data_IF_652738507705
#
_entry.id   IF_652738507705
#
_cell.length_a   1.000
_cell.length_b   1.000
_cell.length_c   1.000
_cell.angle_alpha   90.00
_cell.angle_beta   90.00
_cell.angle_gamma   90.00
#
_symmetry.space_group_name_H-M   'P 1'
#
loop_
_entity.id
_entity.type
_entity.pdbx_description
1 polymer ?
2 polymer ?
3 non-polymer ?
4 water ?
#
# COMPACT_ATOMS: atom_id res chain seq x y z
N UNK A 1 4.44 -0.86 -11.10
CA UNK A 1 5.84 -0.65 -10.75
C UNK A 1 6.14 -1.14 -9.36
N UNK A 2 7.35 -1.66 -9.18
CA UNK A 2 7.80 -2.03 -7.85
C UNK A 2 9.17 -1.49 -7.48
N UNK A 3 9.60 -0.39 -8.10
CA UNK A 3 10.87 0.20 -7.67
C UNK A 3 10.57 1.25 -6.62
N UNK A 4 9.43 1.91 -6.77
CA UNK A 4 9.02 3.01 -5.92
C UNK A 4 8.51 2.52 -4.57
N UNK A 5 7.81 1.39 -4.58
CA UNK A 5 7.31 0.88 -3.31
C UNK A 5 8.47 0.33 -2.50
N UNK A 6 9.43 -0.28 -3.18
CA UNK A 6 10.58 -0.83 -2.47
C UNK A 6 11.45 0.28 -1.86
N UNK A 7 11.86 1.26 -2.67
CA UNK A 7 12.64 2.37 -2.13
C UNK A 7 11.84 3.24 -1.15
N UNK A 8 10.53 3.30 -1.31
CA UNK A 8 9.71 3.99 -0.33
C UNK A 8 9.70 3.27 1.01
N UNK A 9 9.55 1.95 0.98
CA UNK A 9 9.59 1.19 2.24
C UNK A 9 10.95 1.29 2.87
N UNK A 10 12.02 1.19 2.08
CA UNK A 10 13.36 1.28 2.64
C UNK A 10 13.62 2.67 3.23
N UNK A 11 13.08 3.71 2.60
CA UNK A 11 13.18 5.04 3.17
C UNK A 11 12.40 5.17 4.47
N UNK A 12 11.27 4.50 4.58
CA UNK A 12 10.57 4.51 5.86
C UNK A 12 11.39 3.81 6.94
N UNK A 13 11.98 2.66 6.60
CA UNK A 13 12.82 1.94 7.55
C UNK A 13 14.02 2.77 7.97
N UNK A 14 14.61 3.50 7.01
CA UNK A 14 15.75 4.34 7.33
C UNK A 14 15.38 5.40 8.37
N UNK A 15 14.21 6.03 8.22
CA UNK A 15 13.77 7.00 9.22
C UNK A 15 13.64 6.36 10.59
N UNK A 16 13.06 5.16 10.66
CA UNK A 16 12.90 4.47 11.94
C UNK A 16 14.27 4.20 12.57
N UNK A 17 15.23 3.77 11.76
CA UNK A 17 16.55 3.43 12.29
C UNK A 17 17.27 4.68 12.74
N UNK A 18 17.11 5.78 11.99
CA UNK A 18 17.76 7.04 12.34
C UNK A 18 17.25 7.56 13.68
N UNK A 19 15.93 7.54 13.87
CA UNK A 19 15.39 8.01 15.14
C UNK A 19 15.83 7.11 16.28
N UNK A 20 15.73 5.80 16.08
CA UNK A 20 16.14 4.84 17.09
C UNK A 20 17.62 5.01 17.42
N UNK A 21 18.46 5.16 16.40
CA UNK A 21 19.88 5.32 16.64
C UNK A 21 20.20 6.66 17.31
N UNK A 22 19.47 7.72 16.95
CA UNK A 22 19.70 9.02 17.58
C UNK A 22 19.41 9.00 19.08
N UNK A 23 18.30 8.36 19.49
CA UNK A 23 17.93 8.27 20.90
C UNK A 23 18.97 7.48 21.68
N UNK A 24 19.49 6.40 21.10
CA UNK A 24 20.42 5.55 21.84
C UNK A 24 21.74 6.27 22.08
N UNK A 25 22.29 6.93 21.04
CA UNK A 25 23.61 7.52 21.15
C UNK A 25 23.62 8.85 21.89
N UNK A 26 22.50 9.58 21.91
CA UNK A 26 22.42 10.81 22.70
C UNK A 26 21.86 10.58 24.09
N UNK A 27 21.38 9.37 24.38
CA UNK A 27 20.87 9.03 25.71
C UNK A 27 19.71 9.93 26.11
N UNK A 28 18.94 10.39 25.13
CA UNK A 28 17.84 11.30 25.39
C UNK A 28 16.80 11.13 24.30
N UNK A 29 15.52 11.25 24.68
CA UNK A 29 14.41 11.31 23.75
C UNK A 29 13.65 12.64 23.85
N UNK A 30 14.38 13.72 24.15
CA UNK A 30 13.79 15.05 24.27
C UNK A 30 13.14 15.52 22.98
N UNK A 31 11.90 15.97 23.06
CA UNK A 31 11.16 16.47 21.92
C UNK A 31 10.39 15.43 21.14
N UNK A 32 10.57 14.15 21.45
CA UNK A 32 9.92 13.04 20.75
C UNK A 32 8.58 12.77 21.40
N UNK A 33 7.53 12.60 20.58
CA UNK A 33 6.23 12.19 21.10
C UNK A 33 6.17 10.68 21.25
N UNK A 34 6.16 10.21 22.50
CA UNK A 34 5.98 8.80 22.76
C UNK A 34 4.63 8.29 22.34
N UNK A 35 3.63 9.17 22.29
CA UNK A 35 2.30 8.77 21.85
C UNK A 35 2.28 8.45 20.37
N UNK A 36 2.96 9.25 19.55
CA UNK A 36 3.04 8.97 18.11
C UNK A 36 3.80 7.69 17.85
N UNK A 37 4.91 7.49 18.56
CA UNK A 37 5.66 6.26 18.39
C UNK A 37 4.85 5.06 18.83
N UNK A 38 4.02 5.23 19.86
CA UNK A 38 3.13 4.15 20.25
C UNK A 38 2.11 3.86 19.15
N UNK A 39 1.59 4.90 18.49
CA UNK A 39 0.63 4.66 17.42
C UNK A 39 1.30 3.98 16.23
N UNK A 40 2.53 4.38 15.92
CA UNK A 40 3.23 3.75 14.82
C UNK A 40 3.55 2.30 15.14
N UNK A 41 3.89 2.00 16.39
CA UNK A 41 4.09 0.61 16.77
C UNK A 41 2.80 -0.16 16.63
N UNK A 42 1.66 0.50 16.87
CA UNK A 42 0.38 -0.15 16.69
C UNK A 42 0.03 -0.34 15.22
N UNK A 43 0.46 0.57 14.34
CA UNK A 43 0.27 0.40 12.91
C UNK A 43 0.98 -0.84 12.41
N UNK A 44 2.26 -1.00 12.77
CA UNK A 44 3.04 -2.12 12.27
C UNK A 44 2.59 -3.43 12.88
N UNK A 45 2.11 -3.39 14.11
CA UNK A 45 1.65 -4.61 14.74
C UNK A 45 0.39 -5.11 14.05
N UNK A 46 -0.54 -4.22 13.76
CA UNK A 46 -1.80 -4.64 13.12
C UNK A 46 -1.64 -4.94 11.64
N UNK A 47 -0.72 -4.27 10.96
CA UNK A 47 -0.54 -4.51 9.52
C UNK A 47 0.25 -5.78 9.27
N UNK A 48 1.23 -6.07 10.12
CA UNK A 48 2.10 -7.22 9.93
C UNK A 48 1.77 -8.37 10.86
N UNK A 49 0.50 -8.46 11.29
CA UNK A 49 0.08 -9.58 12.13
C UNK A 49 0.28 -10.90 11.44
N UNK A 50 0.19 -10.96 10.10
CA UNK A 50 0.51 -12.26 9.59
C UNK A 50 2.00 -12.49 9.41
N UNK A 51 2.71 -12.28 10.50
CA UNK A 51 4.13 -12.50 10.68
C UNK A 51 4.19 -13.94 11.14
N UNK A 52 3.50 -14.15 12.27
CA UNK A 52 3.27 -15.31 13.10
C UNK A 52 2.20 -16.19 12.49
N UNK A 53 1.86 -15.99 11.21
CA UNK A 53 1.16 -17.03 10.48
C UNK A 53 1.66 -17.48 9.11
N UNK A 54 1.55 -16.64 8.08
CA UNK A 54 2.05 -17.00 6.75
C UNK A 54 3.49 -16.56 6.48
N UNK A 55 4.33 -17.53 6.14
CA UNK A 55 5.70 -17.31 5.67
C UNK A 55 5.76 -17.25 4.15
N UNK A 56 6.35 -16.17 3.62
CA UNK A 56 6.47 -15.99 2.17
C UNK A 56 7.93 -15.90 1.73
N UNK A 57 8.77 -15.22 2.50
CA UNK A 57 10.14 -14.99 2.08
C UNK A 57 10.98 -14.68 3.31
N UNK A 58 12.29 -14.80 3.14
CA UNK A 58 13.15 -14.42 4.24
C UNK A 58 13.28 -12.90 4.30
N UNK A 59 13.25 -12.22 3.15
CA UNK A 59 13.13 -10.76 3.16
C UNK A 59 11.76 -10.35 3.71
N UNK A 60 10.73 -11.17 3.49
CA UNK A 60 9.38 -10.82 3.92
C UNK A 60 9.26 -10.92 5.43
N UNK A 61 9.71 -12.02 6.01
CA UNK A 61 9.59 -12.16 7.45
C UNK A 61 10.51 -11.20 8.17
N UNK A 62 11.72 -11.00 7.64
CA UNK A 62 12.67 -10.12 8.31
C UNK A 62 12.25 -8.66 8.22
N UNK A 63 11.72 -8.24 7.07
CA UNK A 63 11.29 -6.86 7.00
C UNK A 63 10.14 -6.58 7.95
N UNK A 64 9.17 -7.51 8.02
CA UNK A 64 8.13 -7.38 9.02
C UNK A 64 8.72 -7.34 10.43
N UNK A 65 9.71 -8.19 10.68
CA UNK A 65 10.35 -8.22 11.99
C UNK A 65 11.18 -6.98 12.27
N UNK A 66 11.89 -6.47 11.26
CA UNK A 66 12.71 -5.28 11.45
C UNK A 66 11.85 -4.09 11.85
N UNK A 67 10.73 -3.88 11.17
CA UNK A 67 9.88 -2.74 11.52
C UNK A 67 9.35 -2.89 12.94
N UNK A 68 8.88 -4.09 13.28
CA UNK A 68 8.32 -4.31 14.61
C UNK A 68 9.40 -4.13 15.68
N UNK A 69 10.55 -4.77 15.51
CA UNK A 69 11.58 -4.66 16.52
C UNK A 69 12.05 -3.23 16.69
N UNK A 70 12.21 -2.49 15.60
CA UNK A 70 12.68 -1.11 15.72
C UNK A 70 11.63 -0.19 16.35
N UNK A 71 10.36 -0.36 16.00
CA UNK A 71 9.34 0.48 16.60
C UNK A 71 9.17 0.17 18.09
N UNK A 72 9.17 -1.11 18.45
CA UNK A 72 9.06 -1.45 19.86
C UNK A 72 10.27 -0.98 20.65
N UNK A 73 11.46 -1.06 20.05
CA UNK A 73 12.64 -0.61 20.77
C UNK A 73 12.60 0.88 21.01
N UNK A 74 12.14 1.65 20.03
CA UNK A 74 11.99 3.08 20.24
C UNK A 74 11.01 3.35 21.37
N UNK A 75 9.91 2.62 21.40
CA UNK A 75 8.96 2.75 22.50
C UNK A 75 9.62 2.36 23.82
N UNK A 76 10.43 1.29 23.82
CA UNK A 76 11.11 0.89 25.05
C UNK A 76 12.07 1.97 25.56
N UNK A 77 12.80 2.62 24.64
CA UNK A 77 13.76 3.63 25.06
C UNK A 77 13.11 4.88 25.60
N UNK A 78 11.94 5.25 25.08
CA UNK A 78 11.29 6.49 25.50
C UNK A 78 10.63 6.33 26.85
N UNK A 79 9.94 5.20 27.08
CA UNK A 79 9.14 5.04 28.29
C UNK A 79 9.82 4.22 29.39
N UNK A 80 10.94 3.55 29.09
CA UNK A 80 11.63 2.74 30.10
C UNK A 80 13.08 3.19 30.26
N UNK A 81 13.92 3.04 29.25
CA UNK A 81 15.35 3.30 29.40
C UNK A 81 15.63 4.76 29.72
N UNK A 82 15.17 5.67 28.86
CA UNK A 82 15.47 7.08 28.99
C UNK A 82 14.20 7.86 29.32
N UNK A 83 13.43 7.35 30.28
CA UNK A 83 12.19 8.02 30.62
C UNK A 83 12.42 9.36 31.30
N UNK A 84 13.63 9.60 31.83
CA UNK A 84 13.93 10.88 32.48
C UNK A 84 13.92 12.04 31.51
N UNK A 85 14.23 11.78 30.23
CA UNK A 85 14.23 12.82 29.22
C UNK A 85 12.96 12.84 28.42
N UNK A 86 11.93 12.11 28.84
CA UNK A 86 10.66 12.08 28.13
C UNK A 86 9.83 13.25 28.62
N UNK A 87 9.46 14.15 27.72
CA UNK A 87 8.73 15.35 28.10
C UNK A 87 7.24 14.99 28.13
N UNK A 88 6.91 14.14 29.11
CA UNK A 88 5.53 13.70 29.27
C UNK A 88 4.58 14.87 29.45
N UNK A 89 5.01 15.90 30.16
CA UNK A 89 4.18 17.06 30.38
C UNK A 89 3.85 17.81 29.09
N UNK A 90 4.55 17.54 27.98
CA UNK A 90 4.21 18.18 26.71
C UNK A 90 3.55 17.27 25.68
N UNK A 91 3.65 15.95 25.83
CA UNK A 91 3.01 15.00 24.92
C UNK A 91 1.61 14.61 25.41
N UNK A 92 0.69 15.58 25.38
CA UNK A 92 -0.60 15.45 26.07
C UNK A 92 -1.75 15.05 25.14
N UNK A 93 -1.50 14.72 23.88
CA UNK A 93 -2.60 14.39 22.99
C UNK A 93 -3.28 13.13 23.52
N UNK A 94 -4.62 13.16 23.61
CA UNK A 94 -5.37 12.01 24.12
C UNK A 94 -5.63 11.08 22.93
N UNK A 95 -4.79 10.07 22.77
CA UNK A 95 -4.87 9.23 21.57
C UNK A 95 -6.11 8.38 21.47
N UNK A 96 -6.93 8.29 22.52
CA UNK A 96 -8.18 7.56 22.37
C UNK A 96 -9.07 8.24 21.34
N UNK A 97 -8.97 9.58 21.22
CA UNK A 97 -9.72 10.30 20.19
C UNK A 97 -9.16 10.13 18.80
N UNK A 98 -8.12 9.31 18.63
CA UNK A 98 -7.62 8.86 17.33
C UNK A 98 -8.03 7.42 17.12
N UNK A 99 -7.64 6.54 18.03
CA UNK A 99 -7.84 5.10 17.84
C UNK A 99 -9.33 4.80 17.75
N UNK A 100 -10.17 5.41 18.59
CA UNK A 100 -11.59 5.05 18.58
C UNK A 100 -12.25 5.47 17.26
N UNK A 101 -12.07 6.70 16.79
CA UNK A 101 -12.66 7.05 15.49
C UNK A 101 -12.03 6.28 14.33
N UNK A 102 -10.73 5.99 14.40
CA UNK A 102 -10.09 5.18 13.38
C UNK A 102 -10.64 3.76 13.38
N UNK A 103 -10.85 3.18 14.56
CA UNK A 103 -11.46 1.86 14.62
C UNK A 103 -12.87 1.82 14.07
N UNK A 104 -13.69 2.80 14.42
CA UNK A 104 -15.03 2.86 13.87
C UNK A 104 -15.05 3.09 12.38
N UNK A 105 -14.15 3.95 11.88
CA UNK A 105 -14.09 4.22 10.46
C UNK A 105 -13.68 2.99 9.66
N UNK A 106 -12.82 2.14 10.23
CA UNK A 106 -12.38 0.94 9.53
C UNK A 106 -13.51 -0.08 9.39
N UNK A 107 -14.43 -0.12 10.34
CA UNK A 107 -15.58 -1.01 10.22
C UNK A 107 -16.64 -0.47 9.27
N UNK A 108 -16.68 0.84 9.06
CA UNK A 108 -17.71 1.49 8.24
C UNK A 108 -17.27 1.59 6.78
N UNK A 109 -16.04 2.01 6.54
CA UNK A 109 -15.56 2.33 5.21
C UNK A 109 -14.37 1.42 4.92
N UNK A 110 -14.60 0.41 4.08
CA UNK A 110 -13.53 -0.51 3.69
C UNK A 110 -13.94 -1.12 2.36
N UNK A 111 -13.03 -1.90 1.79
CA UNK A 111 -13.27 -2.58 0.52
C UNK A 111 -14.02 -3.90 0.66
N UNK A 112 -13.90 -4.55 1.80
CA UNK A 112 -14.56 -5.84 2.00
C UNK A 112 -14.67 -6.12 3.49
N UNK A 113 -15.83 -6.58 3.93
CA UNK A 113 -16.06 -6.81 5.35
C UNK A 113 -15.54 -8.18 5.72
N UNK A 114 -14.26 -8.23 6.12
CA UNK A 114 -13.61 -9.46 6.57
C UNK A 114 -12.57 -9.09 7.60
N UNK A 115 -12.23 -10.00 8.52
CA UNK A 115 -11.26 -9.65 9.56
C UNK A 115 -9.92 -9.21 9.02
N UNK A 116 -9.41 -9.85 7.97
CA UNK A 116 -8.10 -9.46 7.48
C UNK A 116 -8.16 -8.13 6.76
N UNK A 117 -9.27 -7.84 6.10
CA UNK A 117 -9.41 -6.56 5.42
C UNK A 117 -9.69 -5.41 6.38
N UNK A 118 -10.51 -5.66 7.41
CA UNK A 118 -10.74 -4.62 8.42
C UNK A 118 -9.45 -4.30 9.15
N UNK A 119 -8.66 -5.33 9.45
CA UNK A 119 -7.41 -5.10 10.14
C UNK A 119 -6.46 -4.29 9.28
N UNK A 120 -6.40 -4.58 7.98
CA UNK A 120 -5.56 -3.79 7.09
C UNK A 120 -6.07 -2.37 7.00
N UNK A 121 -7.38 -2.18 6.89
CA UNK A 121 -7.93 -0.83 6.82
C UNK A 121 -7.68 -0.05 8.09
N UNK A 122 -7.69 -0.73 9.23
CA UNK A 122 -7.35 -0.06 10.47
C UNK A 122 -5.94 0.49 10.43
N UNK A 123 -4.98 -0.35 10.02
CA UNK A 123 -3.60 0.11 10.04
C UNK A 123 -3.34 1.21 9.01
N UNK A 124 -4.09 1.22 7.90
CA UNK A 124 -3.95 2.28 6.89
C UNK A 124 -4.44 3.61 7.44
N UNK A 125 -5.65 3.62 8.01
CA UNK A 125 -6.20 4.84 8.59
C UNK A 125 -5.37 5.34 9.77
N UNK A 126 -4.96 4.44 10.66
CA UNK A 126 -4.22 4.87 11.85
C UNK A 126 -2.89 5.52 11.47
N UNK A 127 -2.17 4.93 10.53
CA UNK A 127 -0.87 5.49 10.13
C UNK A 127 -1.01 6.91 9.58
N UNK A 128 -2.14 7.23 8.96
CA UNK A 128 -2.30 8.55 8.37
C UNK A 128 -2.38 9.64 9.45
N UNK A 129 -2.87 9.30 10.63
CA UNK A 129 -3.01 10.27 11.72
C UNK A 129 -2.07 9.96 12.88
N UNK A 130 -1.14 9.03 12.71
CA UNK A 130 -0.29 8.65 13.83
C UNK A 130 0.65 9.78 14.25
N UNK A 131 0.99 10.68 13.33
CA UNK A 131 1.91 11.77 13.65
C UNK A 131 1.26 12.91 14.42
N UNK A 132 -0.06 12.90 14.58
CA UNK A 132 -0.72 14.05 15.19
C UNK A 132 -0.19 14.38 16.57
N UNK A 133 0.03 13.42 17.47
CA UNK A 133 0.61 13.78 18.77
C UNK A 133 1.97 14.46 18.63
N UNK A 134 2.76 14.07 17.63
CA UNK A 134 4.03 14.75 17.43
C UNK A 134 3.83 16.19 16.97
N UNK A 135 2.85 16.43 16.11
CA UNK A 135 2.61 17.80 15.64
C UNK A 135 2.18 18.69 16.78
N UNK A 136 1.24 18.23 17.61
CA UNK A 136 0.79 19.09 18.70
C UNK A 136 1.89 19.35 19.71
N UNK A 137 2.85 18.47 19.83
CA UNK A 137 3.94 18.71 20.76
C UNK A 137 4.87 19.80 20.23
N UNK A 138 5.26 19.71 18.95
CA UNK A 138 6.15 20.72 18.39
C UNK A 138 5.43 22.06 18.30
N UNK A 139 4.15 22.04 17.97
CA UNK A 139 3.37 23.26 17.95
C UNK A 139 3.30 23.88 19.34
N UNK A 140 3.38 23.04 20.38
CA UNK A 140 3.31 23.49 21.76
C UNK A 140 4.59 24.11 22.27
N UNK A 141 5.75 23.52 21.98
CA UNK A 141 6.99 23.97 22.57
C UNK A 141 7.94 24.67 21.61
N UNK A 142 7.80 24.40 20.32
CA UNK A 142 8.69 24.92 19.31
C UNK A 142 10.06 24.28 19.29
N UNK A 143 10.18 23.04 19.76
CA UNK A 143 11.43 22.30 19.94
C UNK A 143 11.22 20.82 19.73
N UNK A 144 12.29 20.19 19.26
CA UNK A 144 12.37 18.81 18.83
C UNK A 144 13.84 18.47 18.75
N UNK A 145 14.50 18.58 19.91
CA UNK A 145 15.94 18.46 19.96
C UNK A 145 16.42 17.15 19.33
N UNK A 146 15.61 16.09 19.44
CA UNK A 146 15.96 14.75 18.94
C UNK A 146 15.64 14.54 17.45
N UNK A 147 14.78 15.37 16.87
CA UNK A 147 14.42 15.29 15.46
C UNK A 147 15.54 15.86 14.62
N UNK A 148 16.08 15.03 13.73
CA UNK A 148 17.20 15.48 12.92
C UNK A 148 16.72 15.80 11.51
N UNK A 149 17.54 16.57 10.80
CA UNK A 149 17.15 16.96 9.45
C UNK A 149 17.08 15.76 8.53
N UNK A 150 18.04 14.84 8.68
CA UNK A 150 18.07 13.63 7.88
C UNK A 150 16.91 12.71 8.22
N UNK A 151 16.49 12.70 9.48
CA UNK A 151 15.30 11.94 9.86
C UNK A 151 14.10 12.41 9.06
N UNK A 152 13.90 13.72 8.99
CA UNK A 152 12.76 14.27 8.25
C UNK A 152 12.90 14.04 6.75
N UNK A 153 14.12 14.00 6.23
CA UNK A 153 14.29 13.77 4.80
C UNK A 153 13.77 12.38 4.42
N UNK A 154 14.15 11.34 5.19
CA UNK A 154 13.73 9.99 4.85
C UNK A 154 12.23 9.80 5.05
N UNK A 155 11.64 10.49 6.02
CA UNK A 155 10.19 10.50 6.14
C UNK A 155 9.57 11.12 4.88
N UNK A 156 10.17 12.20 4.37
CA UNK A 156 9.65 12.88 3.19
C UNK A 156 9.88 12.09 1.90
N UNK A 157 11.03 11.44 1.80
CA UNK A 157 11.30 10.58 0.65
C UNK A 157 10.36 9.39 0.62
N UNK A 158 9.96 8.91 1.78
CA UNK A 158 8.99 7.83 1.85
C UNK A 158 7.67 8.26 1.27
N UNK A 159 7.21 9.47 1.61
CA UNK A 159 5.93 9.92 1.09
C UNK A 159 6.00 10.25 -0.40
N UNK A 160 7.10 10.81 -0.86
CA UNK A 160 7.23 11.19 -2.27
C UNK A 160 7.26 9.96 -3.16
N UNK A 161 7.99 8.92 -2.74
CA UNK A 161 8.05 7.73 -3.56
C UNK A 161 6.68 7.03 -3.61
N UNK A 162 5.96 7.01 -2.49
CA UNK A 162 4.61 6.46 -2.51
C UNK A 162 3.69 7.26 -3.40
N UNK A 163 3.83 8.59 -3.40
CA UNK A 163 3.02 9.41 -4.29
C UNK A 163 3.29 9.03 -5.75
N UNK A 164 4.57 8.91 -6.11
CA UNK A 164 4.93 8.44 -7.45
C UNK A 164 4.32 7.08 -7.75
N UNK A 165 4.36 6.19 -6.77
CA UNK A 165 3.83 4.85 -6.96
C UNK A 165 2.34 4.90 -7.29
N UNK A 166 1.58 5.71 -6.57
CA UNK A 166 0.16 5.81 -6.91
C UNK A 166 -0.04 6.24 -8.35
N UNK A 167 0.72 7.24 -8.79
CA UNK A 167 0.55 7.79 -10.13
C UNK A 167 0.97 6.78 -11.18
N UNK A 168 2.11 6.12 -10.97
CA UNK A 168 2.57 5.16 -11.95
C UNK A 168 1.58 4.01 -12.13
N UNK A 169 1.15 3.41 -11.02
CA UNK A 169 0.22 2.28 -11.13
C UNK A 169 -1.12 2.68 -11.74
N UNK A 170 -1.60 3.90 -11.43
CA UNK A 170 -2.87 4.33 -12.04
C UNK A 170 -2.76 4.47 -13.55
N UNK A 171 -1.72 5.17 -14.03
CA UNK A 171 -1.64 5.46 -15.44
C UNK A 171 -1.20 4.24 -16.26
N UNK A 172 -0.28 3.44 -15.74
CA UNK A 172 0.27 2.34 -16.51
C UNK A 172 -0.40 0.99 -16.26
N UNK A 173 -1.08 0.80 -15.12
CA UNK A 173 -1.70 -0.48 -14.79
C UNK A 173 -3.19 -0.39 -14.51
N UNK A 174 -3.76 0.80 -14.48
CA UNK A 174 -5.16 0.99 -14.11
C UNK A 174 -5.51 0.69 -12.67
N UNK A 175 -4.53 0.49 -11.80
CA UNK A 175 -4.80 0.17 -10.40
C UNK A 175 -4.90 1.46 -9.60
N UNK A 176 -5.91 1.55 -8.74
CA UNK A 176 -5.95 2.61 -7.74
C UNK A 176 -6.77 2.13 -6.55
N UNK A 177 -6.24 2.34 -5.36
CA UNK A 177 -6.90 2.01 -4.10
C UNK A 177 -7.35 3.33 -3.46
N UNK A 178 -8.64 3.61 -3.59
CA UNK A 178 -9.16 4.88 -3.10
C UNK A 178 -8.94 5.03 -1.60
N UNK A 179 -9.09 3.94 -0.85
CA UNK A 179 -8.86 4.02 0.59
C UNK A 179 -7.41 4.33 0.90
N UNK A 180 -6.48 3.57 0.29
CA UNK A 180 -5.07 3.83 0.55
C UNK A 180 -4.64 5.19 0.05
N UNK A 181 -5.19 5.64 -1.08
CA UNK A 181 -4.76 6.92 -1.63
C UNK A 181 -5.28 8.06 -0.76
N UNK A 182 -6.57 8.01 -0.42
CA UNK A 182 -7.14 9.09 0.37
C UNK A 182 -6.45 9.17 1.73
N UNK A 183 -6.24 8.02 2.37
CA UNK A 183 -5.50 8.01 3.63
C UNK A 183 -4.06 8.43 3.43
N UNK A 184 -3.47 8.07 2.30
CA UNK A 184 -2.09 8.45 2.02
C UNK A 184 -1.93 9.93 1.80
N UNK A 185 -2.92 10.58 1.20
CA UNK A 185 -2.87 12.04 1.05
C UNK A 185 -2.99 12.74 2.41
N UNK A 186 -3.89 12.28 3.27
CA UNK A 186 -3.98 12.84 4.62
C UNK A 186 -2.64 12.70 5.33
N UNK A 187 -2.02 11.53 5.23
CA UNK A 187 -0.74 11.33 5.88
C UNK A 187 0.34 12.28 5.35
N UNK A 188 0.39 12.45 4.03
CA UNK A 188 1.42 13.30 3.43
C UNK A 188 1.23 14.77 3.77
N UNK A 189 -0.01 15.23 3.82
CA UNK A 189 -0.24 16.60 4.22
C UNK A 189 0.17 16.79 5.67
N UNK A 190 -0.10 15.79 6.51
CA UNK A 190 0.27 15.90 7.91
C UNK A 190 1.78 15.89 8.07
N UNK A 191 2.50 15.12 7.26
CA UNK A 191 3.95 15.16 7.35
C UNK A 191 4.49 16.50 6.89
N UNK A 192 3.83 17.13 5.92
CA UNK A 192 4.26 18.43 5.43
C UNK A 192 4.07 19.51 6.49
N UNK A 193 3.00 19.42 7.27
CA UNK A 193 2.87 20.32 8.42
C UNK A 193 3.95 20.01 9.44
N UNK A 194 4.29 18.74 9.61
CA UNK A 194 5.44 18.42 10.45
C UNK A 194 6.68 19.14 9.97
N UNK A 195 6.96 19.07 8.66
CA UNK A 195 8.12 19.74 8.12
C UNK A 195 7.99 21.25 8.18
N UNK A 196 6.78 21.79 8.03
CA UNK A 196 6.65 23.24 8.06
C UNK A 196 6.89 23.78 9.48
N UNK A 197 6.39 23.06 10.48
CA UNK A 197 6.58 23.47 11.86
C UNK A 197 8.03 23.35 12.27
N UNK A 198 8.70 22.30 11.84
CA UNK A 198 10.09 22.13 12.22
C UNK A 198 10.93 23.28 11.66
N UNK A 199 10.67 23.67 10.40
CA UNK A 199 11.46 24.74 9.79
C UNK A 199 11.16 26.09 10.45
N UNK A 200 9.89 26.36 10.78
CA UNK A 200 9.53 27.67 11.28
C UNK A 200 9.73 27.80 12.79
N UNK A 201 9.44 26.75 13.55
CA UNK A 201 9.54 26.85 15.00
C UNK A 201 10.84 26.31 15.56
N UNK A 202 11.33 25.17 15.10
CA UNK A 202 12.54 24.66 15.73
C UNK A 202 13.77 25.34 15.12
N UNK A 203 13.85 25.33 13.79
CA UNK A 203 14.92 25.99 13.05
C UNK A 203 14.85 27.51 13.21
N UNK A 204 14.27 27.98 14.33
CA UNK A 204 14.07 29.41 14.65
C UNK A 204 14.57 30.41 13.60
N UNK B 1 6.59 -20.45 -8.91
CA UNK B 1 5.82 -20.43 -7.67
C UNK B 1 4.34 -20.21 -7.94
N UNK B 2 4.02 -19.43 -8.96
CA UNK B 2 2.63 -19.20 -9.36
C UNK B 2 2.58 -19.27 -10.89
N UNK B 3 1.65 -20.08 -11.41
CA UNK B 3 1.39 -20.15 -12.84
C UNK B 3 0.04 -19.56 -13.23
N UNK B 4 0.02 -18.83 -14.36
CA UNK B 4 -1.21 -18.24 -14.89
C UNK B 4 -1.40 -18.80 -16.30
N UNK B 5 -2.63 -19.18 -16.64
CA UNK B 5 -2.96 -19.72 -17.96
C UNK B 5 -4.16 -18.96 -18.50
N UNK B 6 -4.06 -18.44 -19.72
CA UNK B 6 -5.16 -17.73 -20.33
C UNK B 6 -5.77 -18.60 -21.42
N UNK B 7 -7.09 -18.53 -21.57
CA UNK B 7 -7.81 -19.23 -22.61
C UNK B 7 -9.01 -18.39 -23.03
N UNK B 8 -9.71 -18.85 -24.07
CA UNK B 8 -10.89 -18.17 -24.56
C UNK B 8 -10.70 -17.34 -25.81
N UNK B 9 -9.47 -17.24 -26.33
CA UNK B 9 -9.20 -16.47 -27.52
C UNK B 9 -9.50 -17.24 -28.80
N UNK B 10 -9.39 -16.55 -29.91
CA UNK B 10 -9.62 -17.13 -31.21
C UNK B 10 -10.10 -16.07 -32.18
N UNK B 11 -10.79 -16.50 -33.23
CA UNK B 11 -11.31 -15.59 -34.25
C UNK B 11 -12.79 -15.34 -34.08
N UNK B 12 -13.20 -14.08 -34.21
CA UNK B 12 -14.62 -13.74 -34.10
C UNK B 12 -14.90 -12.53 -34.97
N UNK B 13 -16.15 -12.40 -35.36
CA UNK B 13 -16.62 -11.31 -36.21
C UNK B 13 -16.78 -10.02 -35.41
N UNK B 14 -16.81 -8.90 -36.13
CA UNK B 14 -17.11 -7.61 -35.53
C UNK B 14 -18.53 -7.57 -35.00
N UNK B 15 -18.68 -7.04 -33.77
CA UNK B 15 -19.90 -7.07 -33.00
C UNK B 15 -20.14 -8.32 -32.17
N UNK B 16 -19.31 -9.35 -32.30
CA UNK B 16 -19.43 -10.54 -31.49
C UNK B 16 -18.94 -10.32 -30.07
N UNK B 17 -18.91 -11.41 -29.31
CA UNK B 17 -18.53 -11.38 -27.91
C UNK B 17 -17.60 -12.54 -27.66
N UNK B 18 -16.73 -12.41 -26.65
CA UNK B 18 -15.81 -13.47 -26.27
C UNK B 18 -15.56 -13.36 -24.78
N UNK B 19 -15.30 -14.50 -24.14
CA UNK B 19 -14.92 -14.53 -22.74
C UNK B 19 -13.57 -15.23 -22.55
N UNK B 20 -12.58 -14.48 -22.07
CA UNK B 20 -11.28 -15.02 -21.69
C UNK B 20 -11.27 -15.43 -20.22
N UNK B 21 -10.38 -16.37 -19.89
CA UNK B 21 -10.22 -16.81 -18.52
C UNK B 21 -8.75 -16.91 -18.17
N UNK B 22 -8.40 -16.49 -16.96
CA UNK B 22 -7.04 -16.57 -16.42
C UNK B 22 -7.11 -17.50 -15.22
N UNK B 23 -6.64 -18.73 -15.38
CA UNK B 23 -6.63 -19.71 -14.30
C UNK B 23 -5.30 -19.63 -13.59
N UNK B 24 -5.35 -19.43 -12.27
CA UNK B 24 -4.16 -19.28 -11.43
C UNK B 24 -3.84 -20.56 -10.68
N UNK B 25 -2.56 -20.90 -10.63
CA UNK B 25 -2.08 -22.10 -9.97
C UNK B 25 -0.85 -21.77 -9.16
N UNK B 26 -0.68 -22.47 -8.04
CA UNK B 26 0.46 -22.26 -7.19
C UNK B 26 0.05 -21.93 -5.77
N UNK B 27 0.83 -21.09 -5.15
CA UNK B 27 0.61 -20.76 -3.76
C UNK B 27 -0.05 -19.39 -3.66
N UNK B 28 -1.20 -19.30 -3.01
CA UNK B 28 -1.94 -18.04 -3.05
C UNK B 28 -1.43 -17.08 -1.99
N UNK B 29 -1.82 -15.82 -2.15
CA UNK B 29 -1.63 -14.79 -1.16
C UNK B 29 -3.00 -14.21 -0.82
N UNK B 30 -3.06 -13.55 0.33
CA UNK B 30 -4.35 -13.15 0.88
C UNK B 30 -4.95 -11.99 0.08
N UNK B 31 -4.11 -11.08 -0.41
CA UNK B 31 -4.57 -9.89 -1.11
C UNK B 31 -3.82 -9.75 -2.43
N UNK B 32 -4.54 -9.81 -3.56
CA UNK B 32 -3.90 -9.71 -4.85
C UNK B 32 -4.74 -8.83 -5.75
N UNK B 33 -4.15 -8.48 -6.89
CA UNK B 33 -4.87 -7.81 -7.96
C UNK B 33 -4.59 -8.54 -9.27
N UNK B 34 -5.54 -8.46 -10.19
CA UNK B 34 -5.39 -9.08 -11.50
C UNK B 34 -5.76 -8.06 -12.56
N UNK B 35 -4.90 -7.93 -13.58
CA UNK B 35 -5.07 -6.92 -14.63
C UNK B 35 -4.93 -7.60 -15.98
N UNK B 36 -5.82 -7.25 -16.90
CA UNK B 36 -5.72 -7.75 -18.27
C UNK B 36 -4.97 -6.74 -19.15
N UNK B 37 -3.97 -7.22 -19.88
CA UNK B 37 -3.32 -6.38 -20.88
C UNK B 37 -3.55 -6.94 -22.27
N UNK B 38 -3.28 -6.11 -23.28
CA UNK B 38 -3.31 -6.56 -24.67
C UNK B 38 -2.28 -5.78 -25.47
N UNK B 39 -1.74 -6.43 -26.50
CA UNK B 39 -0.71 -5.81 -27.34
C UNK B 39 -1.00 -6.07 -28.82
N UNK B 40 -1.55 -5.05 -29.49
CA UNK B 40 -1.84 -5.16 -30.89
C UNK B 40 -0.52 -5.17 -31.67
N UNK B 41 -0.52 -5.66 -32.91
CA UNK B 41 0.73 -5.73 -33.68
C UNK B 41 1.37 -4.37 -33.87
N UNK B 42 2.63 -4.27 -33.45
CA UNK B 42 3.44 -3.08 -33.59
C UNK B 42 3.25 -1.99 -32.56
N UNK B 43 2.30 -2.11 -31.65
CA UNK B 43 2.01 -1.08 -30.65
C UNK B 43 2.50 -1.52 -29.29
N UNK B 44 2.49 -0.61 -28.33
CA UNK B 44 2.85 -1.02 -26.97
C UNK B 44 1.68 -1.72 -26.29
N UNK B 45 2.00 -2.60 -25.36
CA UNK B 45 0.96 -3.24 -24.54
C UNK B 45 0.28 -2.19 -23.67
N UNK B 46 -1.02 -2.37 -23.46
CA UNK B 46 -1.79 -1.45 -22.65
C UNK B 46 -2.75 -2.24 -21.77
N UNK B 47 -2.96 -1.75 -20.55
CA UNK B 47 -3.90 -2.38 -19.65
C UNK B 47 -5.32 -2.15 -20.12
N UNK B 48 -6.19 -3.11 -19.82
CA UNK B 48 -7.55 -3.14 -20.32
C UNK B 48 -8.57 -3.10 -19.18
N UNK B 49 -8.41 -4.00 -18.21
CA UNK B 49 -9.38 -4.06 -17.11
C UNK B 49 -8.67 -4.62 -15.87
N UNK B 50 -9.17 -4.21 -14.70
CA UNK B 50 -8.51 -4.52 -13.44
C UNK B 50 -9.55 -4.83 -12.36
N UNK B 51 -9.17 -5.75 -11.47
CA UNK B 51 -10.03 -6.27 -10.41
C UNK B 51 -9.13 -6.65 -9.24
N UNK B 52 -9.70 -6.66 -8.03
CA UNK B 52 -8.96 -7.09 -6.84
C UNK B 52 -9.52 -8.42 -6.31
N UNK B 53 -8.87 -8.95 -5.28
CA UNK B 53 -9.25 -10.27 -4.76
C UNK B 53 -10.60 -10.25 -4.05
N UNK B 54 -11.00 -9.12 -3.48
CA UNK B 54 -12.29 -9.01 -2.84
C UNK B 54 -12.87 -7.64 -3.14
N UNK B 55 -14.15 -7.48 -2.86
CA UNK B 55 -14.77 -6.19 -3.09
C UNK B 55 -15.39 -6.04 -4.45
N UNK B 56 -16.03 -4.88 -4.62
CA UNK B 56 -16.76 -4.54 -5.82
C UNK B 56 -15.98 -3.65 -6.79
N UNK B 57 -14.69 -3.42 -6.53
CA UNK B 57 -13.90 -2.51 -7.33
C UNK B 57 -13.56 -3.17 -8.67
N UNK B 58 -13.80 -2.44 -9.75
CA UNK B 58 -13.40 -2.82 -11.10
C UNK B 58 -12.97 -1.56 -11.81
N UNK B 59 -12.15 -1.72 -12.85
CA UNK B 59 -11.69 -0.56 -13.60
C UNK B 59 -11.51 -0.96 -15.06
N UNK B 60 -11.98 -0.10 -15.97
CA UNK B 60 -11.91 -0.41 -17.39
C UNK B 60 -11.28 0.76 -18.12
N UNK B 61 -10.42 0.42 -19.09
CA UNK B 61 -9.80 1.42 -19.93
C UNK B 61 -10.85 2.20 -20.71
N UNK B 62 -10.50 3.42 -21.07
CA UNK B 62 -11.45 4.31 -21.74
C UNK B 62 -12.01 3.65 -22.98
N UNK B 63 -11.18 2.90 -23.70
CA UNK B 63 -11.57 2.33 -24.96
C UNK B 63 -12.49 1.12 -24.81
N UNK B 64 -12.60 0.53 -23.62
CA UNK B 64 -13.45 -0.64 -23.42
C UNK B 64 -14.58 -0.43 -22.42
N UNK B 65 -14.76 0.79 -21.90
CA UNK B 65 -15.87 1.01 -20.98
C UNK B 65 -17.21 0.77 -21.66
N UNK B 66 -18.08 0.04 -20.95
CA UNK B 66 -19.40 -0.30 -21.46
C UNK B 66 -19.40 -1.53 -22.32
N UNK B 67 -18.23 -1.96 -22.75
CA UNK B 67 -18.11 -3.13 -23.59
C UNK B 67 -17.45 -4.30 -22.87
N UNK B 68 -16.56 -4.04 -21.91
CA UNK B 68 -15.91 -5.12 -21.20
C UNK B 68 -16.42 -5.20 -19.77
N UNK B 69 -16.37 -6.44 -19.21
CA UNK B 69 -16.80 -6.70 -17.84
C UNK B 69 -15.83 -7.70 -17.21
N UNK B 70 -15.19 -7.34 -16.09
CA UNK B 70 -14.24 -8.21 -15.40
C UNK B 70 -14.87 -8.82 -14.17
N UNK B 71 -14.61 -10.10 -13.92
CA UNK B 71 -15.31 -10.84 -12.87
C UNK B 71 -14.36 -11.89 -12.29
N UNK B 72 -14.67 -12.33 -11.06
CA UNK B 72 -13.83 -13.20 -10.24
C UNK B 72 -14.41 -14.59 -10.00
N UNK B 73 -13.54 -15.56 -9.70
CA UNK B 73 -14.00 -16.87 -9.21
C UNK B 73 -12.87 -17.55 -8.42
N UNK B 74 -12.79 -17.25 -7.12
CA UNK B 74 -11.74 -17.84 -6.27
C UNK B 74 -11.91 -19.34 -6.00
N UNK B 75 -13.12 -19.88 -6.13
CA UNK B 75 -13.28 -21.31 -5.90
C UNK B 75 -12.57 -22.16 -6.94
N UNK B 76 -12.11 -21.54 -8.02
CA UNK B 76 -11.45 -22.25 -9.10
C UNK B 76 -10.09 -21.64 -9.40
N UNK B 77 -9.72 -20.55 -8.73
CA UNK B 77 -8.53 -19.73 -9.01
C UNK B 77 -8.51 -19.13 -10.42
N UNK B 78 -9.65 -18.56 -10.83
CA UNK B 78 -9.85 -18.08 -12.19
C UNK B 78 -10.49 -16.71 -12.14
N UNK B 79 -10.07 -15.82 -13.06
CA UNK B 79 -10.68 -14.52 -13.30
C UNK B 79 -11.09 -14.42 -14.76
N UNK B 80 -12.28 -13.87 -15.01
CA UNK B 80 -12.85 -13.80 -16.35
C UNK B 80 -12.82 -12.37 -16.90
N UNK B 81 -12.75 -12.28 -18.23
CA UNK B 81 -12.94 -11.03 -18.99
C UNK B 81 -14.02 -11.27 -20.04
N UNK B 82 -15.23 -10.78 -19.80
CA UNK B 82 -16.32 -10.86 -20.77
C UNK B 82 -16.23 -9.73 -21.80
N UNK B 83 -16.14 -10.08 -23.10
CA UNK B 83 -15.98 -9.11 -24.18
C UNK B 83 -17.19 -9.09 -25.11
N UNK B 84 -18.00 -8.05 -25.00
CA UNK B 84 -19.19 -7.91 -25.83
C UNK B 84 -18.97 -6.83 -26.88
N UNK B 85 -19.69 -6.94 -27.99
CA UNK B 85 -19.65 -5.96 -29.09
C UNK B 85 -18.22 -5.61 -29.53
N UNK B 86 -17.51 -6.63 -30.00
CA UNK B 86 -16.11 -6.50 -30.37
C UNK B 86 -15.92 -5.76 -31.68
N UNK B 87 -14.90 -4.88 -31.71
CA UNK B 87 -14.50 -4.16 -32.91
C UNK B 87 -13.17 -4.68 -33.39
N UNK B 88 -12.85 -4.47 -34.66
CA UNK B 88 -11.56 -4.97 -35.19
C UNK B 88 -10.33 -4.44 -34.42
N UNK B 89 -10.43 -3.27 -33.77
CA UNK B 89 -9.32 -2.70 -33.00
C UNK B 89 -8.97 -3.51 -31.77
N UNK B 90 -9.85 -4.40 -31.33
CA UNK B 90 -9.60 -5.27 -30.20
C UNK B 90 -8.70 -6.45 -30.54
N UNK B 91 -8.23 -6.55 -31.77
CA UNK B 91 -7.34 -7.64 -32.15
C UNK B 91 -5.99 -7.49 -31.46
N UNK B 92 -5.62 -8.47 -30.64
CA UNK B 92 -4.36 -8.37 -29.92
C UNK B 92 -4.09 -9.71 -29.25
N UNK B 93 -2.90 -9.84 -28.69
CA UNK B 93 -2.61 -10.92 -27.76
C UNK B 93 -2.91 -10.41 -26.35
N UNK B 94 -3.86 -11.06 -25.67
CA UNK B 94 -4.27 -10.62 -24.35
C UNK B 94 -3.50 -11.38 -23.27
N UNK B 95 -3.00 -10.65 -22.27
CA UNK B 95 -2.26 -11.19 -21.14
C UNK B 95 -2.93 -10.77 -19.84
N UNK B 96 -2.99 -11.69 -18.89
CA UNK B 96 -3.38 -11.40 -17.51
C UNK B 96 -2.14 -11.34 -16.63
N UNK B 97 -2.19 -10.45 -15.65
CA UNK B 97 -1.06 -10.23 -14.75
C UNK B 97 -1.61 -10.19 -13.34
N UNK B 98 -1.07 -11.03 -12.46
CA UNK B 98 -1.45 -11.08 -11.05
C UNK B 98 -0.32 -10.55 -10.20
N UNK B 99 -0.68 -9.66 -9.26
CA UNK B 99 0.30 -9.07 -8.36
C UNK B 99 -0.10 -9.26 -6.90
N UNK B 100 0.87 -9.57 -6.04
CA UNK B 100 0.61 -9.57 -4.60
C UNK B 100 0.50 -8.15 -4.06
N UNK B 101 -0.64 -7.83 -3.45
CA UNK B 101 -0.86 -6.54 -2.83
C UNK B 101 -0.37 -6.45 -1.39
N UNK B 102 0.10 -7.55 -0.80
CA UNK B 102 0.66 -7.48 0.53
C UNK B 102 1.97 -6.71 0.58
N UNK B 103 2.37 -6.32 1.79
CA UNK B 103 3.61 -5.58 1.94
C UNK B 103 4.81 -6.49 1.73
N UNK B 104 5.92 -5.89 1.31
CA UNK B 104 7.19 -6.59 1.20
C UNK B 104 7.08 -7.80 0.28
N UNK B 105 6.26 -7.65 -0.76
CA UNK B 105 6.02 -8.74 -1.70
C UNK B 105 6.23 -8.21 -3.11
N UNK B 106 7.40 -7.59 -3.30
CA UNK B 106 7.75 -6.86 -4.52
C UNK B 106 8.02 -7.75 -5.72
N UNK B 107 8.40 -9.01 -5.51
CA UNK B 107 8.82 -9.87 -6.60
C UNK B 107 7.79 -10.95 -6.93
N UNK B 108 6.66 -10.98 -6.23
CA UNK B 108 5.45 -11.76 -6.53
C UNK B 108 4.62 -11.14 -7.66
N UNK B 109 5.07 -11.34 -8.90
CA UNK B 109 4.49 -10.67 -10.07
C UNK B 109 4.50 -11.60 -11.29
N UNK B 110 3.32 -12.10 -11.68
CA UNK B 110 3.23 -13.17 -12.66
C UNK B 110 2.31 -12.83 -13.82
N UNK B 111 2.69 -13.33 -15.01
CA UNK B 111 2.04 -13.05 -16.29
C UNK B 111 1.72 -14.35 -16.99
N UNK B 112 0.62 -14.38 -17.73
CA UNK B 112 0.33 -15.52 -18.56
C UNK B 112 1.15 -15.55 -19.83
N UNK B 113 0.96 -16.62 -20.60
CA UNK B 113 1.64 -16.77 -21.89
C UNK B 113 0.97 -15.94 -22.97
N UNK B 114 -0.29 -15.56 -22.76
CA UNK B 114 -1.02 -14.85 -23.80
C UNK B 114 -1.97 -15.71 -24.63
N UNK B 115 -3.11 -15.15 -25.03
CA UNK B 115 -4.07 -15.84 -25.89
C UNK B 115 -4.43 -14.87 -27.01
N UNK B 116 -4.40 -15.38 -28.26
CA UNK B 116 -4.67 -14.57 -29.43
C UNK B 116 -6.16 -14.31 -29.56
N UNK B 117 -6.51 -13.05 -29.84
CA UNK B 117 -7.89 -12.66 -30.12
C UNK B 117 -7.88 -11.87 -31.42
N UNK B 118 -8.56 -12.36 -32.44
CA UNK B 118 -8.63 -11.67 -33.72
C UNK B 118 -10.09 -11.36 -34.01
N UNK B 119 -10.37 -10.11 -34.37
CA UNK B 119 -11.73 -9.69 -34.70
C UNK B 119 -11.77 -9.20 -36.15
N UNK B 120 -12.48 -9.95 -37.00
CA UNK B 120 -12.61 -9.60 -38.41
C UNK B 120 -13.59 -8.46 -38.59
N UNK B 121 -13.30 -7.58 -39.54
CA UNK B 121 -14.17 -6.44 -39.78
C UNK B 121 -15.40 -6.89 -40.57
#
# INVERSE_FOLDING_TARGET
>A
MNIFRLTGDLSALAAIIILLLKIWKSRSCAGISGKSQLLFALVFTTRYLDLFTSFISLYNTSMKLIYIACSYATVYLIYMKFKATYDGNHDTFRVEFLIVPVGGLSFLVNHDFSPLEILWTFSIYLESVAILPQLFMISKTGEAETITTHYLFFLGLYRALYLVNWIWRYYFEGFFDLIAVVAGVVQTVLYCDFFYLYVTKVLKGKKLSLPA
>B
QVQLVESGGGLVQAGGSLRLSCAASGFPVKRWSMTWYRQAPGKEREWVAAIRSAGHWTHYADSVKGRFTISRDNAKNTVYLQMNSLKPEDTAVYYCNVKDEGDFSYWYDYWGQGTQVTVSA
#
